data_IF_729246540691
#
_entry.id   IF_729246540691
#
_cell.length_a   1.000
_cell.length_b   1.000
_cell.length_c   1.000
_cell.angle_alpha   90.00
_cell.angle_beta   90.00
_cell.angle_gamma   90.00
#
_symmetry.space_group_name_H-M   'P 1'
#
loop_
_entity.id
_entity.type
_entity.pdbx_description
1 polymer ?
#
# COMPACT_ATOMS: atom_id res chain seq x y z
N UNK A 1 17.91 23.45 29.50
CA UNK A 1 18.72 24.08 28.55
C UNK A 1 17.98 24.61 27.31
N UNK A 2 17.53 25.59 26.91
CA UNK A 2 16.83 25.58 26.06
C UNK A 2 17.83 25.58 24.81
N UNK A 3 17.51 24.92 23.53
CA UNK A 3 18.09 24.64 22.66
C UNK A 3 17.72 25.43 21.84
N UNK A 4 18.32 26.00 20.55
CA UNK A 4 17.78 26.83 19.53
C UNK A 4 17.25 25.83 18.43
N UNK A 5 15.73 25.85 18.42
CA UNK A 5 15.43 24.79 16.97
C UNK A 5 15.61 25.60 15.59
N UNK A 6 16.33 25.20 14.78
CA UNK A 6 16.03 25.68 13.71
C UNK A 6 15.79 24.95 12.46
N UNK A 7 14.48 24.99 11.64
CA UNK A 7 14.06 24.67 10.80
C UNK A 7 14.67 24.99 9.38
N UNK A 8 15.32 23.76 8.67
CA UNK A 8 16.28 23.80 7.28
C UNK A 8 15.34 23.24 6.23
N UNK A 9 15.66 23.63 5.41
CA UNK A 9 15.67 22.84 4.33
C UNK A 9 16.54 21.43 3.81
N UNK A 10 15.97 20.69 2.88
CA UNK A 10 16.96 19.92 2.88
C UNK A 10 16.69 18.98 1.03
N UNK A 11 17.90 18.53 0.37
CA UNK A 11 17.63 17.96 -0.98
C UNK A 11 18.17 17.13 -1.23
N UNK A 12 17.52 15.87 -1.70
CA UNK A 12 18.04 14.26 -2.28
C UNK A 12 19.23 14.53 -3.43
N UNK A 13 20.54 14.63 -3.17
CA UNK A 13 21.38 14.69 -3.79
C UNK A 13 21.95 13.11 -4.31
N UNK A 14 21.68 11.84 -4.21
CA UNK A 14 22.69 10.87 -4.58
C UNK A 14 21.54 10.04 -3.59
N UNK A 15 20.86 9.06 -4.52
CA UNK A 15 20.45 7.45 -4.39
C UNK A 15 21.04 6.80 -4.34
N UNK A 16 21.07 5.61 -3.40
CA UNK A 16 21.94 4.11 -3.85
C UNK A 16 20.76 3.29 -4.07
N UNK A 17 20.27 2.48 -4.96
CA UNK A 17 18.91 1.45 -5.02
C UNK A 17 19.83 0.36 -4.84
N UNK A 18 19.31 -0.56 -4.06
CA UNK A 18 19.87 -1.91 -4.12
C UNK A 18 18.74 -2.68 -4.49
N UNK A 19 18.72 -4.02 -4.49
CA UNK A 19 17.80 -5.27 -4.87
C UNK A 19 16.76 -5.09 -3.81
N UNK A 20 16.91 -4.43 -2.58
CA UNK A 20 15.53 -4.55 -1.92
C UNK A 20 16.09 -3.32 -1.26
N UNK A 21 15.32 -2.31 -1.25
CA UNK A 21 15.47 -1.07 -0.68
C UNK A 21 16.05 -0.19 -1.27
N UNK A 22 16.25 1.22 -0.67
CA UNK A 22 17.45 2.18 -1.23
C UNK A 22 18.01 3.25 0.35
N UNK A 23 19.12 3.38 0.03
CA UNK A 23 20.17 4.24 0.54
C UNK A 23 19.69 5.95 -0.14
N UNK A 24 19.11 6.98 0.45
CA UNK A 24 18.98 8.08 0.02
C UNK A 24 19.65 9.03 1.06
N UNK A 25 20.42 10.20 0.08
CA UNK A 25 21.59 10.82 0.97
C UNK A 25 21.04 12.42 0.52
N UNK A 26 20.48 13.48 1.80
CA UNK A 26 20.74 14.26 1.54
C UNK A 26 21.07 15.70 1.94
N UNK A 27 21.30 16.96 1.09
CA UNK A 27 22.07 17.79 1.59
C UNK A 27 21.28 18.78 2.09
N UNK A 28 21.62 19.12 3.38
CA UNK A 28 20.93 20.00 4.51
C UNK A 28 21.50 21.28 3.62
N UNK A 29 20.15 22.31 3.56
CA UNK A 29 20.75 24.14 3.06
C UNK A 29 20.99 24.31 4.95
N UNK A 30 22.06 24.61 4.90
CA UNK A 30 22.58 25.47 6.31
C UNK A 30 22.42 27.22 6.71
N UNK A 31 22.09 27.54 7.29
CA UNK A 31 22.07 29.04 7.56
C UNK A 31 23.39 29.37 7.61
N UNK A 32 23.73 30.80 7.19
CA UNK A 32 25.28 31.35 6.78
C UNK A 32 25.91 31.59 8.04
N UNK A 33 24.80 32.16 9.45
CA UNK A 33 25.26 31.97 10.42
C UNK A 33 25.00 31.46 11.38
N UNK A 34 25.23 29.82 12.25
CA UNK A 34 24.95 29.15 12.66
C UNK A 34 25.07 29.81 14.34
N UNK A 35 24.16 30.17 15.36
CA UNK A 35 24.34 30.50 16.75
C UNK A 35 25.59 29.19 17.29
N UNK A 36 26.62 30.40 18.42
CA UNK A 36 27.54 29.58 19.01
C UNK A 36 27.50 28.43 20.21
N UNK A 37 26.22 28.80 20.61
CA UNK A 37 25.22 27.42 21.51
C UNK A 37 25.17 26.36 20.97
N UNK A 38 24.84 25.46 21.66
CA UNK A 38 23.88 24.17 21.09
C UNK A 38 22.66 24.77 20.89
N UNK A 39 22.63 24.16 19.01
CA UNK A 39 21.71 24.18 18.26
C UNK A 39 20.95 22.56 17.76
N UNK A 40 19.69 22.62 17.86
CA UNK A 40 19.07 21.82 17.07
C UNK A 40 18.21 22.31 15.52
N UNK A 41 18.77 21.30 14.77
CA UNK A 41 18.45 21.35 13.13
C UNK A 41 17.33 20.25 12.81
N UNK A 42 16.02 21.22 12.84
CA UNK A 42 14.91 20.27 12.45
C UNK A 42 15.04 20.10 11.01
N UNK A 43 14.94 18.72 10.08
CA UNK A 43 15.05 18.67 8.69
C UNK A 43 13.58 17.36 8.81
N UNK A 44 12.14 18.65 8.07
CA UNK A 44 11.28 18.08 7.76
C UNK A 44 11.53 17.69 6.18
N UNK A 45 10.14 16.74 5.67
CA UNK A 45 10.04 16.35 4.22
C UNK A 45 10.73 15.15 3.89
N UNK A 46 10.92 14.65 4.99
CA UNK A 46 11.61 13.00 4.65
C UNK A 46 10.25 12.16 4.90
N UNK A 47 10.09 11.03 4.23
CA UNK A 47 8.86 10.12 4.02
C UNK A 47 8.45 9.35 5.43
N UNK A 48 7.85 9.35 5.50
CA UNK A 48 7.40 8.23 6.81
C UNK A 48 7.54 6.71 6.18
N UNK A 49 8.08 6.63 5.10
CA UNK A 49 8.26 5.60 4.76
C UNK A 49 9.83 4.98 4.73
N UNK A 50 10.98 6.00 5.59
CA UNK A 50 12.17 5.96 5.91
C UNK A 50 12.24 4.97 7.36
N UNK A 51 12.72 4.31 7.40
CA UNK A 51 13.35 3.29 8.61
C UNK A 51 13.55 4.61 9.82
N UNK A 52 13.34 4.25 10.76
CA UNK A 52 13.55 5.53 11.60
C UNK A 52 15.12 5.62 12.33
N UNK A 53 15.22 3.81 12.55
CA UNK A 53 16.55 3.97 13.11
C UNK A 53 18.37 3.44 12.00
N UNK A 54 17.46 3.95 10.64
CA UNK A 54 18.87 3.87 9.65
C UNK A 54 19.23 5.16 9.83
N UNK A 55 18.97 6.37 10.12
CA UNK A 55 19.22 7.57 9.70
C UNK A 55 20.38 7.86 10.42
N UNK A 56 21.11 8.44 9.63
CA UNK A 56 23.05 9.00 9.69
C UNK A 56 23.22 10.57 9.64
N UNK A 57 24.32 10.82 10.13
CA UNK A 57 24.24 12.29 9.94
C UNK A 57 25.95 12.24 9.27
N UNK A 58 26.06 12.88 8.31
CA UNK A 58 27.89 13.01 7.75
C UNK A 58 27.75 14.60 7.69
N UNK A 59 28.72 15.15 8.80
CA UNK A 59 28.98 16.58 8.90
C UNK A 59 30.45 16.61 8.56
N UNK A 60 30.62 17.63 8.23
CA UNK A 60 32.15 18.33 7.56
C UNK A 60 32.24 19.75 8.12
N UNK A 61 33.43 20.17 9.15
CA UNK A 61 33.42 21.18 9.76
C UNK A 61 34.00 21.08 11.35
N UNK A 62 34.54 21.86 12.15
CA UNK A 62 34.84 22.59 13.70
C UNK A 62 33.78 21.82 14.67
N UNK A 63 32.42 21.05 13.87
CA UNK A 63 31.05 20.85 15.21
C UNK A 63 30.62 20.14 15.07
N UNK A 64 30.38 19.53 16.83
CA UNK A 64 30.36 17.76 16.58
C UNK A 64 28.77 17.43 16.31
N UNK A 65 28.27 16.55 15.73
CA UNK A 65 26.79 16.04 16.09
C UNK A 65 26.80 15.23 17.65
N UNK A 66 26.30 15.97 18.47
CA UNK A 66 25.93 15.32 19.39
C UNK A 66 24.50 14.16 19.70
N UNK A 67 23.89 14.53 18.48
CA UNK A 67 22.71 13.29 18.55
C UNK A 67 21.87 13.88 17.59
N UNK A 68 21.00 12.53 17.23
CA UNK A 68 19.85 12.87 16.02
C UNK A 68 19.11 11.80 16.51
N UNK A 69 17.44 12.55 16.48
CA UNK A 69 16.34 11.96 16.83
C UNK A 69 15.38 11.64 15.75
N UNK A 70 14.37 10.84 15.48
CA UNK A 70 13.76 10.51 14.62
C UNK A 70 12.69 10.93 14.82
N UNK A 71 11.58 11.56 14.92
CA UNK A 71 10.06 12.02 14.85
C UNK A 71 8.98 11.87 14.29
N UNK A 72 8.11 11.02 14.30
CA UNK A 72 7.37 10.79 13.28
C UNK A 72 6.10 12.33 13.19
N UNK A 73 5.71 12.90 12.18
CA UNK A 73 4.91 14.20 12.11
C UNK A 73 3.72 13.70 11.50
N UNK A 74 2.51 12.99 12.05
CA UNK A 74 1.17 12.46 11.75
C UNK A 74 0.56 13.85 12.03
N UNK A 75 -0.14 13.87 10.75
CA UNK A 75 -1.08 14.74 10.97
C UNK A 75 -2.36 14.77 11.72
N UNK A 76 -2.97 15.25 12.24
CA UNK A 76 -4.22 14.94 13.25
C UNK A 76 -5.73 14.33 12.48
N UNK A 77 -5.66 14.87 11.51
CA UNK A 77 -6.76 14.32 10.46
C UNK A 77 -6.32 14.22 8.65
N UNK A 78 -6.09 12.97 8.45
CA UNK A 78 -5.42 12.72 6.99
C UNK A 78 -6.72 13.23 6.42
N UNK A 79 -6.23 14.24 5.42
CA UNK A 79 -7.38 15.13 4.25
C UNK A 79 -7.42 14.12 2.92
N UNK A 80 -7.98 13.32 2.66
CA UNK A 80 -7.76 12.49 0.69
C UNK A 80 -7.04 13.88 0.39
N UNK A 81 -6.28 13.28 -0.74
CA UNK A 81 -5.71 13.71 -1.87
C UNK A 81 -7.47 13.98 -2.92
N UNK A 82 -7.13 14.79 -3.54
CA UNK A 82 -8.05 15.94 -4.35
C UNK A 82 -8.94 14.59 -5.05
N UNK A 83 -7.51 13.68 -5.85
CA UNK A 83 -9.04 13.12 -6.78
C UNK A 83 -9.39 11.60 -5.56
N UNK A 84 -9.13 11.45 -4.41
CA UNK A 84 -9.45 10.51 -3.40
C UNK A 84 -10.88 11.46 -3.03
N UNK A 85 -10.74 12.70 -2.70
CA UNK A 85 -12.37 13.54 -2.25
C UNK A 85 -13.30 13.25 -3.51
N UNK A 86 -12.91 13.48 -4.55
CA UNK A 86 -13.42 13.57 -6.26
C UNK A 86 -14.31 12.03 -6.06
N UNK A 87 -13.72 10.98 -5.96
CA UNK A 87 -14.32 9.33 -5.98
C UNK A 87 -15.12 9.71 -4.93
N UNK A 88 -15.01 9.87 -3.07
CA UNK A 88 -15.89 10.15 -2.35
C UNK A 88 -17.41 10.79 -2.30
N UNK A 89 -17.08 11.98 -3.20
CA UNK A 89 -18.31 12.37 -3.34
C UNK A 89 -18.89 11.84 -4.65
N UNK A 90 -18.54 11.32 -5.67
CA UNK A 90 -18.99 10.51 -6.86
C UNK A 90 -20.08 9.38 -6.10
N UNK A 91 -19.53 8.91 -5.31
CA UNK A 91 -19.68 7.46 -4.57
C UNK A 91 -21.03 8.12 -3.87
N UNK A 92 -20.85 9.40 -2.85
CA UNK A 92 -22.06 9.57 -2.03
C UNK A 92 -23.30 10.29 -3.32
N UNK A 93 -22.92 10.43 -4.22
CA UNK A 93 -23.84 11.40 -4.79
C UNK A 93 -25.07 10.00 -5.96
N UNK A 94 -24.21 9.26 -5.86
CA UNK A 94 -24.37 7.17 -6.11
C UNK A 94 -25.41 6.93 -5.53
N UNK A 95 -25.08 7.00 -4.15
CA UNK A 95 -25.96 6.91 -3.04
C UNK A 95 -27.18 7.46 -2.89
N UNK A 96 -27.14 8.74 -3.23
CA UNK A 96 -27.95 9.54 -3.20
C UNK A 96 -29.26 9.65 -4.40
N UNK A 97 -28.70 9.18 -5.31
CA UNK A 97 -29.49 8.85 -6.79
C UNK A 97 -29.88 7.74 -6.54
N UNK A 98 -29.49 6.06 -6.01
CA UNK A 98 -29.70 5.03 -6.14
C UNK A 98 -31.24 4.85 -4.98
N UNK A 99 -31.06 5.60 -3.44
CA UNK A 99 -31.83 5.79 -3.12
C UNK A 99 -33.34 6.42 -3.09
N UNK A 100 -33.28 7.83 -3.79
CA UNK A 100 -34.65 8.37 -4.63
C UNK A 100 -35.14 7.30 -5.50
N UNK A 101 -34.15 6.75 -6.35
CA UNK A 101 -34.52 5.90 -7.38
C UNK A 101 -35.52 4.57 -6.58
N UNK A 102 -34.85 3.93 -5.42
CA UNK A 102 -35.43 2.94 -4.93
C UNK A 102 -36.90 3.19 -4.52
N UNK A 103 -37.19 4.69 -3.89
CA UNK A 103 -37.89 5.30 -3.41
C UNK A 103 -39.20 5.52 -4.53
N UNK A 104 -38.63 6.13 -5.60
CA UNK A 104 -39.75 6.63 -6.49
C UNK A 104 -40.13 4.82 -6.99
N UNK A 105 -39.41 3.91 -7.84
CA UNK A 105 -39.79 2.97 -7.92
C UNK A 105 -40.77 2.45 -7.18
N UNK A 106 -40.59 2.22 -5.90
CA UNK A 106 -41.71 1.63 -4.68
C UNK A 106 -43.07 2.25 -5.03
N UNK A 107 -42.72 3.60 -5.21
CA UNK A 107 -44.33 4.64 -4.96
C UNK A 107 -44.49 4.16 -6.55
N UNK A 108 -44.00 3.84 -7.73
CA UNK A 108 -44.41 3.51 -8.78
C UNK A 108 -45.38 2.05 -8.96
N UNK A 109 -44.02 1.10 -8.93
CA UNK A 109 -44.90 0.19 -8.48
C UNK A 109 -46.24 -0.32 -7.61
N UNK A 110 -46.47 0.37 -6.30
CA UNK A 110 -47.45 0.55 -5.56
C UNK A 110 -48.84 0.78 -6.47
N UNK A 111 -48.21 2.42 -6.96
CA UNK A 111 -49.69 2.95 -7.95
C UNK A 111 -49.82 1.95 -9.09
N UNK A 112 -49.00 1.47 -9.48
CA UNK A 112 -48.98 0.40 -10.71
C UNK A 112 -49.99 -1.29 -10.32
N UNK A 113 -49.89 -1.37 -9.03
CA UNK A 113 -50.84 -2.30 -8.66
C UNK A 113 -51.95 -2.01 -7.92
N UNK A 114 -52.15 -0.59 -8.04
CA UNK A 114 -53.77 -0.10 -7.66
C UNK A 114 -54.88 -0.47 -9.08
N UNK A 115 -55.57 -1.84 -8.72
CA UNK A 115 -56.83 -2.42 -9.46
C UNK A 115 -57.96 -1.64 -9.51
N UNK A 116 -58.29 -0.87 -10.40
CA UNK A 116 -59.72 -0.12 -10.49
C UNK A 116 -60.79 -1.11 -10.76
N UNK A 117 -61.68 -1.71 -10.05
CA UNK A 117 -63.19 -2.24 -10.00
C UNK A 117 -64.13 -1.33 -9.95
N UNK A 118 -64.88 -1.08 -11.17
CA UNK A 118 -65.28 -0.42 -10.98
C UNK A 118 -67.00 -1.16 -10.75
N UNK A 119 -66.38 -2.55 -10.06
CA UNK A 119 -67.76 -3.15 -9.38
C UNK A 119 -67.69 -3.23 -8.01
N UNK A 120 -66.53 -2.35 -6.98
CA UNK A 120 -66.49 -2.25 -5.87
C UNK A 120 -67.37 -0.89 -5.56
N UNK A 121 -68.39 -0.82 -5.91
CA UNK A 121 -69.29 0.09 -5.58
C UNK A 121 -70.35 -0.08 -4.44
N UNK A 122 -70.81 0.87 -3.08
CA UNK A 122 -71.78 -0.32 -2.39
C UNK A 122 -72.65 0.11 -2.82
N UNK A 123 -73.87 -1.55 -2.52
CA UNK A 123 -74.87 -1.48 -3.21
C UNK A 123 -75.78 -0.11 -3.13
N UNK A 124 -75.88 0.64 -2.08
CA UNK A 124 -76.76 1.60 -1.52
C UNK A 124 -76.71 2.96 -2.04
N UNK A 125 -75.82 2.79 -3.01
CA UNK A 125 -75.67 3.97 -4.08
C UNK A 125 -76.19 4.17 -5.38
N UNK A 126 -77.41 4.40 -5.89
CA UNK A 126 -77.81 4.86 -7.29
C UNK A 126 -77.17 5.38 -7.58
N UNK A 127 -76.27 5.32 -8.02
CA UNK A 127 -75.17 6.03 -9.24
C UNK A 127 -75.63 5.62 -10.42
N UNK A 128 -75.74 5.99 -11.76
CA UNK A 128 -76.00 6.31 -12.77
C UNK A 128 -74.79 5.11 -13.63
N UNK A 129 -75.22 3.67 -13.98
CA UNK A 129 -74.00 3.26 -15.03
C UNK A 129 -73.16 4.27 -15.61
N UNK A 130 -73.43 4.64 -16.19
CA UNK A 130 -72.57 5.74 -17.30
C UNK A 130 -71.58 6.29 -16.63
N UNK A 131 -72.00 7.30 -15.29
CA UNK A 131 -71.41 8.35 -14.21
C UNK A 131 -70.35 7.71 -13.86
N UNK A 132 -70.81 5.82 -13.61
CA UNK A 132 -69.41 4.62 -12.46
C UNK A 132 -68.45 4.67 -14.15
N UNK A 133 -68.62 4.78 -15.05
CA UNK A 133 -67.57 4.29 -16.19
C UNK A 133 -67.14 5.47 -16.48
N UNK A 134 -67.35 6.90 -16.62
CA UNK A 134 -66.91 7.82 -16.55
C UNK A 134 -65.99 8.33 -15.53
N UNK A 135 -66.27 7.95 -14.63
CA UNK A 135 -65.16 8.22 -13.40
C UNK A 135 -64.00 6.86 -13.12
N UNK A 136 -64.36 5.96 -13.30
CA UNK A 136 -63.39 5.12 -13.72
C UNK A 136 -62.23 5.49 -14.79
N UNK A 137 -62.84 6.21 -15.72
CA UNK A 137 -61.67 6.45 -17.13
C UNK A 137 -61.05 7.54 -16.65
N UNK A 138 -61.43 8.58 -15.56
CA UNK A 138 -60.91 9.00 -15.18
C UNK A 138 -59.78 9.26 -14.36
N UNK A 139 -60.14 8.49 -13.10
CA UNK A 139 -59.28 8.37 -12.49
C UNK A 139 -57.81 7.15 -13.25
N UNK A 140 -58.22 6.04 -13.99
CA UNK A 140 -57.19 5.57 -14.78
C UNK A 140 -56.22 6.71 -15.98
N UNK A 141 -57.34 7.36 -16.35
CA UNK A 141 -56.50 8.98 -16.65
C UNK A 141 -55.21 9.57 -15.69
N UNK A 142 -55.88 9.84 -14.44
CA UNK A 142 -55.35 10.55 -13.53
C UNK A 142 -53.70 9.42 -13.10
N UNK A 143 -54.34 8.21 -12.89
CA UNK A 143 -53.48 7.41 -12.54
C UNK A 143 -52.19 7.30 -13.64
N UNK A 144 -52.77 6.80 -14.63
CA UNK A 144 -51.36 6.76 -15.96
C UNK A 144 -50.67 7.97 -16.11
N UNK A 145 -51.18 9.33 -15.73
CA UNK A 145 -50.52 10.33 -15.76
C UNK A 145 -49.25 10.36 -14.85
N UNK A 146 -49.68 9.78 -13.73
CA UNK A 146 -48.85 9.88 -12.42
C UNK A 146 -47.27 8.89 -12.87
N UNK A 147 -48.28 8.09 -13.39
CA UNK A 147 -47.38 6.69 -13.62
C UNK A 147 -46.06 7.28 -14.95
N UNK A 148 -46.33 7.69 -15.50
CA UNK A 148 -45.76 8.52 -16.85
C UNK A 148 -45.04 9.39 -16.03
N UNK A 149 -45.50 10.37 -15.00
CA UNK A 149 -44.18 11.35 -14.80
C UNK A 149 -42.98 10.18 -13.55
N UNK A 150 -44.32 9.58 -12.93
CA UNK A 150 -42.74 8.64 -11.99
C UNK A 150 -41.93 7.95 -13.12
N UNK A 151 -42.39 7.62 -14.19
CA UNK A 151 -41.34 6.90 -15.26
C UNK A 151 -40.57 7.80 -15.89
N UNK A 152 -40.95 9.00 -16.57
CA UNK A 152 -39.83 10.21 -16.65
C UNK A 152 -39.06 10.53 -15.60
N UNK A 153 -39.24 10.80 -14.28
CA UNK A 153 -38.62 11.17 -13.39
C UNK A 153 -37.28 9.70 -12.64
N UNK A 154 -37.80 8.33 -13.46
CA UNK A 154 -36.88 7.06 -13.47
C UNK A 154 -35.92 7.31 -14.40
N UNK A 155 -36.32 7.61 -15.33
CA UNK A 155 -35.29 7.98 -16.80
C UNK A 155 -34.90 9.09 -16.49
N UNK A 156 -34.54 9.74 -15.59
CA UNK A 156 -33.64 11.08 -15.95
C UNK A 156 -33.06 10.72 -14.28
N UNK A 157 -33.08 10.09 -13.54
CA UNK A 157 -31.98 9.36 -12.69
C UNK A 157 -31.40 8.64 -12.67
N UNK A 158 -31.91 7.36 -14.09
CA UNK A 158 -31.05 6.14 -14.65
C UNK A 158 -30.16 7.22 -15.26
N UNK A 159 -30.35 8.15 -16.46
CA UNK A 159 -29.02 9.34 -16.99
C UNK A 159 -28.09 9.78 -15.91
N UNK A 160 -29.12 10.29 -15.02
CA UNK A 160 -27.66 10.69 -14.21
C UNK A 160 -27.02 9.60 -13.30
N UNK A 161 -27.30 8.32 -13.26
CA UNK A 161 -26.79 7.60 -12.57
C UNK A 161 -25.58 7.19 -13.52
N UNK A 162 -26.09 6.84 -14.97
CA UNK A 162 -25.04 6.52 -15.94
C UNK A 162 -23.91 7.44 -16.19
N UNK A 163 -24.35 8.61 -15.69
CA UNK A 163 -23.71 10.20 -15.78
C UNK A 163 -22.34 9.92 -15.01
N UNK A 164 -22.92 9.59 -13.61
CA UNK A 164 -21.81 9.64 -12.29
C UNK A 164 -21.40 8.30 -12.66
N UNK A 165 -21.34 7.05 -13.07
CA UNK A 165 -20.65 5.99 -13.48
C UNK A 165 -19.21 6.24 -14.28
N UNK A 166 -19.94 7.43 -15.71
CA UNK A 166 -18.82 7.55 -16.14
C UNK A 166 -18.39 8.68 -15.83
N UNK A 167 -18.01 9.51 -15.60
CA UNK A 167 -17.60 10.49 -13.86
C UNK A 167 -16.13 9.32 -13.19
N UNK A 168 -17.11 8.64 -12.47
CA UNK A 168 -16.02 7.94 -11.49
C UNK A 168 -15.55 6.97 -12.26
N UNK A 169 -15.35 6.15 -13.52
CA UNK A 169 -14.70 5.45 -14.58
C UNK A 169 -13.32 6.41 -15.14
N UNK A 170 -14.01 7.63 -14.91
CA UNK A 170 -12.83 8.43 -15.56
C UNK A 170 -12.02 8.99 -14.58
N UNK A 171 -12.30 9.07 -13.46
CA UNK A 171 -11.76 9.40 -12.30
C UNK A 171 -11.18 8.67 -11.78
N UNK A 172 -11.49 7.24 -11.80
CA UNK A 172 -10.69 6.18 -11.50
C UNK A 172 -9.20 5.79 -11.88
N UNK A 173 -9.64 6.25 -14.04
CA UNK A 173 -8.31 6.09 -14.30
C UNK A 173 -7.31 7.19 -14.48
N UNK A 174 -7.40 8.44 -14.36
CA UNK A 174 -6.97 9.35 -13.65
C UNK A 174 -6.21 9.40 -12.47
N UNK A 175 -6.84 8.54 -11.52
CA UNK A 175 -6.14 7.64 -10.58
C UNK A 175 -4.58 7.03 -10.68
N UNK A 176 -5.40 6.14 -11.47
CA UNK A 176 -4.07 4.79 -12.09
C UNK A 176 -3.12 5.65 -12.95
N UNK A 177 -3.44 6.70 -13.42
CA UNK A 177 -2.47 6.80 -13.96
C UNK A 177 -1.58 8.52 -13.43
N UNK A 178 -2.47 9.20 -12.56
CA UNK A 178 -1.82 10.14 -11.56
C UNK A 178 -0.32 9.51 -10.55
N UNK A 179 0.73 10.41 -10.75
CA UNK A 179 1.58 10.21 -10.07
C UNK A 179 1.53 9.76 -8.50
N UNK A 180 2.06 9.73 -7.75
CA UNK A 180 2.08 9.22 -6.39
C UNK A 180 1.76 10.80 -5.30
N UNK A 181 2.07 11.73 -6.16
CA UNK A 181 1.75 13.35 -5.36
C UNK A 181 0.70 13.74 -5.60
N UNK A 182 -0.44 13.22 -6.41
CA UNK A 182 -1.55 14.03 -6.59
C UNK A 182 -2.33 12.80 -5.67
N UNK A 183 -2.48 11.79 -5.91
CA UNK A 183 -3.02 10.76 -4.99
C UNK A 183 -2.65 10.89 -3.88
N UNK A 184 -1.42 11.58 -3.02
CA UNK A 184 -0.85 11.71 -1.53
C UNK A 184 -1.91 12.64 -0.67
N UNK A 185 -2.15 12.45 0.75
CA UNK A 185 -3.01 13.64 1.49
C UNK A 185 -2.11 14.80 1.22
N UNK A 186 -3.24 15.52 1.36
CA UNK A 186 -2.95 17.01 1.15
C UNK A 186 -1.65 17.15 2.04
N UNK A 187 -1.73 16.19 3.31
CA UNK A 187 -0.43 16.30 4.52
C UNK A 187 -0.30 14.80 4.26
N UNK A 188 0.81 14.28 3.92
CA UNK A 188 1.52 12.76 4.13
C UNK A 188 2.00 12.89 5.46
N UNK A 189 2.21 11.73 6.43
CA UNK A 189 2.42 11.78 7.37
C UNK A 189 4.23 11.59 7.13
N UNK A 190 4.84 12.38 7.78
CA UNK A 190 6.29 12.73 7.55
C UNK A 190 7.52 12.07 8.74
N UNK A 191 8.69 12.03 8.38
CA UNK A 191 9.54 11.93 9.48
C UNK A 191 10.24 12.88 9.32
N UNK A 192 10.55 13.59 11.09
CA UNK A 192 11.14 14.86 11.12
C UNK A 192 12.46 13.95 11.74
N UNK A 193 13.59 14.95 11.44
CA UNK A 193 14.64 14.19 11.77
C UNK A 193 15.38 15.80 12.56
N UNK A 194 15.58 15.59 13.75
CA UNK A 194 16.62 16.48 14.75
C UNK A 194 17.82 16.50 15.25
N UNK A 195 18.85 17.16 14.52
CA UNK A 195 19.83 16.81 14.72
C UNK A 195 20.37 17.79 15.71
N UNK A 196 21.03 17.22 16.86
CA UNK A 196 21.58 17.79 17.61
C UNK A 196 23.15 18.32 17.76
N UNK A 197 23.20 20.01 17.15
CA UNK A 197 24.70 20.24 16.81
C UNK A 197 25.59 20.72 18.65
N UNK A 198 26.69 20.38 18.33
CA UNK A 198 27.65 21.25 19.80
C UNK A 198 27.71 22.61 19.43
N UNK A 199 28.11 22.98 21.14
CA UNK A 199 28.36 24.28 20.89
C UNK A 199 29.91 24.55 19.65
N UNK A 200 29.59 25.45 19.36
CA UNK A 200 30.94 26.81 18.62
C UNK A 200 30.97 25.61 16.84
N UNK A 201 32.32 26.48 16.52
CA UNK A 201 32.86 25.64 14.97
C UNK A 201 31.85 26.12 14.04
N UNK A 202 32.35 26.17 12.43
CA UNK A 202 31.96 26.62 11.09
C UNK A 202 31.40 25.08 11.32
N UNK A 203 30.69 24.96 10.21
CA UNK A 203 29.85 23.68 9.99
C UNK A 203 30.17 24.25 8.51
N UNK A 204 30.48 23.71 7.60
CA UNK A 204 30.51 23.63 6.27
C UNK A 204 29.78 23.18 5.45
N UNK A 205 29.22 21.67 5.63
CA UNK A 205 28.22 21.26 5.76
C UNK A 205 27.37 19.98 6.28
N UNK A 206 26.05 19.87 6.00
CA UNK A 206 25.65 18.40 6.57
C UNK A 206 25.00 17.70 5.62
N UNK A 207 25.08 16.53 5.71
CA UNK A 207 23.88 15.42 4.99
C UNK A 207 23.58 14.29 5.99
N UNK A 208 22.28 13.94 5.38
CA UNK A 208 21.67 12.88 6.26
C UNK A 208 21.66 11.85 5.19
N UNK A 209 22.05 10.69 5.52
CA UNK A 209 21.39 9.24 4.75
C UNK A 209 21.07 8.76 5.85
N UNK A 210 19.88 8.07 5.06
CA UNK A 210 18.80 6.98 5.45
C UNK A 210 18.28 5.68 4.55
N UNK A 211 17.91 4.43 4.93
CA UNK A 211 17.25 3.58 4.32
C UNK A 211 15.95 4.11 3.91
N UNK A 212 15.50 3.76 2.76
CA UNK A 212 13.77 3.58 2.11
C UNK A 212 13.40 1.86 2.04
N UNK A 213 12.67 1.32 2.56
CA UNK A 213 12.25 -0.02 2.35
C UNK A 213 11.46 -0.13 0.94
N UNK A 214 10.57 0.56 0.13
CA UNK A 214 9.86 0.32 -0.92
C UNK A 214 10.59 1.61 -2.19
N UNK A 215 11.94 0.74 -2.21
CA UNK A 215 12.54 0.82 -3.62
C UNK A 215 13.04 -0.40 -3.97
N UNK A 216 13.47 -0.36 -5.47
CA UNK A 216 13.86 -2.14 -5.88
C UNK A 216 14.59 -1.50 -7.28
N UNK A 217 15.52 -2.27 -7.38
CA UNK A 217 15.84 -2.10 -9.38
C UNK A 217 16.35 -3.89 -9.48
N UNK A 218 16.35 -4.20 -10.36
CA UNK A 218 16.57 -5.58 -11.08
C UNK A 218 16.97 -4.93 -12.72
N UNK A 219 18.20 -5.83 -12.97
CA UNK A 219 19.12 -5.94 -14.50
C UNK A 219 18.23 -6.59 -15.56
N UNK A 220 17.85 -6.00 -16.57
CA UNK A 220 17.31 -6.75 -17.86
C UNK A 220 18.55 -6.70 -18.48
N UNK A 221 18.41 -7.98 -18.91
CA UNK A 221 19.41 -8.40 -20.16
C UNK A 221 18.83 -8.60 -21.53
N UNK A 222 19.22 -8.26 -22.72
CA UNK A 222 19.18 -8.33 -24.26
C UNK A 222 20.48 -9.01 -24.73
N UNK A 223 20.21 -9.53 -25.31
CA UNK A 223 21.48 -10.74 -26.39
C UNK A 223 20.59 -10.19 -27.78
N UNK A 224 21.72 -9.74 -28.80
CA UNK A 224 21.12 -9.62 -29.90
C UNK A 224 21.83 -10.26 -30.80
N UNK A 225 21.48 -11.57 -31.51
CA UNK A 225 22.76 -12.06 -32.49
C UNK A 225 22.44 -11.92 -34.12
N UNK A 226 23.78 -11.64 -34.51
CA UNK A 226 23.46 -11.23 -35.94
C UNK A 226 22.87 -12.71 -36.39
N UNK A 227 22.77 -11.81 -38.12
CA UNK A 227 21.72 -13.18 -38.60
C UNK A 227 22.84 -14.74 -38.66
N UNK A 228 24.10 -14.94 -38.62
CA UNK A 228 24.93 -15.86 -38.89
C UNK A 228 25.50 -16.53 -37.62
N UNK A 229 24.93 -16.01 -36.41
CA UNK A 229 25.04 -16.24 -34.65
C UNK A 229 26.62 -16.39 -34.59
N UNK A 230 27.47 -15.42 -35.15
CA UNK A 230 29.08 -15.11 -35.34
C UNK A 230 29.29 -13.99 -34.35
N UNK A 231 28.45 -12.98 -34.24
CA UNK A 231 28.61 -12.05 -33.43
C UNK A 231 27.41 -11.93 -32.71
N UNK A 232 27.29 -11.25 -30.80
CA UNK A 232 26.24 -11.38 -30.35
C UNK A 232 26.44 -9.84 -29.08
N UNK A 233 25.65 -9.05 -29.81
CA UNK A 233 25.26 -7.24 -28.76
C UNK A 233 24.91 -8.05 -27.31
N UNK A 234 25.10 -7.22 -26.47
CA UNK A 234 24.74 -7.62 -25.02
C UNK A 234 24.73 -5.88 -24.61
N UNK A 235 23.24 -5.77 -24.49
CA UNK A 235 22.83 -4.76 -23.33
C UNK A 235 22.33 -4.88 -22.12
N UNK A 236 22.71 -4.35 -21.22
CA UNK A 236 22.33 -4.37 -19.82
C UNK A 236 21.58 -3.23 -19.67
N UNK A 237 20.11 -3.22 -19.13
CA UNK A 237 19.21 -2.35 -18.62
C UNK A 237 18.97 -2.45 -17.26
N UNK A 238 18.31 -1.05 -16.60
CA UNK A 238 18.15 -1.05 -15.20
C UNK A 238 16.96 -0.68 -15.03
N UNK A 239 16.16 -1.28 -14.64
CA UNK A 239 14.83 -1.00 -14.24
C UNK A 239 14.86 -0.96 -12.73
N UNK A 240 14.37 0.51 -12.49
CA UNK A 240 14.43 0.94 -10.93
C UNK A 240 12.97 1.37 -11.00
N UNK A 241 12.30 1.05 -9.54
CA UNK A 241 10.75 1.03 -9.30
C UNK A 241 11.21 1.65 -7.58
N UNK A 242 10.17 2.58 -7.25
CA UNK A 242 10.17 3.09 -6.33
C UNK A 242 8.89 3.53 -5.88
N UNK A 243 8.41 3.39 -4.30
CA UNK A 243 7.36 4.17 -3.93
C UNK A 243 7.67 4.94 -2.94
N UNK A 244 8.33 5.29 -2.62
CA UNK A 244 9.12 6.54 -1.53
C UNK A 244 8.49 7.42 -1.53
N UNK A 245 7.76 7.79 -2.12
CA UNK A 245 6.90 9.14 -1.95
C UNK A 245 8.09 10.23 -2.32
N UNK A 246 9.12 9.99 -2.52
CA UNK A 246 10.09 11.06 -2.44
C UNK A 246 10.41 11.27 -4.29
N UNK A 247 11.07 12.73 -4.85
CA UNK A 247 11.37 12.76 -6.09
C UNK A 247 12.49 12.99 -6.15
N UNK A 248 12.91 11.72 -7.16
CA UNK A 248 14.26 11.28 -7.26
C UNK A 248 14.83 11.89 -9.09
N UNK A 249 13.76 12.96 -9.43
CA UNK A 249 14.26 13.77 -10.30
C UNK A 249 15.87 14.71 -10.27
N UNK A 250 16.39 14.90 -11.43
CA UNK A 250 17.53 15.01 -11.19
C UNK A 250 18.66 14.89 -10.36
N UNK A 251 19.05 13.55 -9.64
CA UNK A 251 19.80 12.74 -8.61
C UNK A 251 20.45 11.98 -9.19
N UNK A 252 21.78 12.25 -8.51
CA UNK A 252 23.05 11.04 -8.72
C UNK A 252 22.63 9.53 -8.45
N UNK A 253 22.03 8.90 -9.41
CA UNK A 253 21.61 7.80 -8.88
C UNK A 253 22.41 6.46 -9.31
N UNK A 254 22.48 5.43 -7.93
CA UNK A 254 23.82 4.39 -7.99
C UNK A 254 22.69 3.16 -8.15
N UNK A 255 23.65 2.33 -8.79
CA UNK A 255 22.74 0.56 -8.58
C UNK A 255 24.11 -0.15 -7.74
N UNK A 256 22.90 -1.04 -6.75
CA UNK A 256 24.27 -1.84 -6.25
C UNK A 256 23.49 -2.92 -5.89
N UNK A 257 24.15 -4.39 -6.72
CA UNK A 257 23.83 -5.66 -6.27
C UNK A 257 24.26 -6.33 -5.01
N UNK A 258 24.61 -5.43 -3.77
CA UNK A 258 25.15 -5.82 -2.89
C UNK A 258 23.36 -5.93 -2.23
N UNK A 259 23.11 -6.71 -0.95
CA UNK A 259 22.15 -6.33 0.22
C UNK A 259 22.43 -5.42 1.15
N UNK A 260 21.39 -5.03 1.46
CA UNK A 260 21.04 -3.48 2.27
C UNK A 260 21.10 -4.28 3.57
N UNK A 261 20.48 -5.02 3.79
CA UNK A 261 20.56 -6.01 5.31
C UNK A 261 21.90 -6.84 5.40
N UNK A 262 22.42 -6.50 5.68
CA UNK A 262 23.33 -7.57 5.95
C UNK A 262 23.31 -8.53 7.16
N UNK A 263 22.55 -9.51 7.60
CA UNK A 263 22.68 -10.53 8.37
C UNK A 263 23.71 -10.72 8.96
N UNK A 264 23.57 -10.08 10.03
CA UNK A 264 24.98 -10.21 11.05
C UNK A 264 25.26 -11.46 11.80
N UNK A 265 24.29 -12.57 11.57
CA UNK A 265 24.18 -13.70 12.46
C UNK A 265 25.61 -14.28 11.78
N UNK A 266 25.90 -14.52 12.95
CA UNK A 266 27.66 -15.35 13.41
C UNK A 266 27.14 -16.38 12.27
N UNK A 267 28.07 -17.01 11.01
CA UNK A 267 27.68 -18.19 10.76
C UNK A 267 28.07 -19.25 11.73
N UNK A 268 27.02 -20.51 11.38
CA UNK A 268 27.38 -21.97 12.83
C UNK A 268 28.27 -22.42 11.90
N UNK A 269 29.62 -22.23 12.49
CA UNK A 269 30.95 -23.14 12.30
C UNK A 269 30.41 -24.59 12.39
N UNK A 270 30.39 -25.57 11.28
CA UNK A 270 30.20 -26.91 11.25
C UNK A 270 31.51 -27.51 12.42
N UNK A 271 31.31 -28.41 13.35
CA UNK A 271 32.60 -28.69 14.01
C UNK A 271 33.01 -29.74 12.85
N UNK A 272 34.43 -29.53 12.86
CA UNK A 272 35.37 -29.83 11.85
C UNK A 272 36.19 -31.37 12.50
N UNK A 273 35.48 -32.19 12.62
CA UNK A 273 36.11 -33.63 13.68
C UNK A 273 37.22 -34.25 12.97
N UNK A 274 38.33 -33.84 13.55
CA UNK A 274 39.42 -34.48 12.49
C UNK A 274 39.77 -35.79 12.91
N UNK A 275 38.80 -36.79 12.23
CA UNK A 275 39.08 -38.05 12.37
C UNK A 275 40.16 -39.03 10.93
N UNK A 276 40.50 -40.27 11.54
CA UNK A 276 41.31 -41.00 10.46
C UNK A 276 40.87 -40.90 8.96
N UNK A 277 41.08 -40.77 8.16
CA UNK A 277 41.12 -40.55 6.88
C UNK A 277 40.51 -41.77 6.24
N UNK A 278 39.09 -41.26 6.30
CA UNK A 278 37.96 -42.47 5.82
C UNK A 278 38.54 -42.45 4.27
N UNK A 279 38.59 -43.81 3.98
CA UNK A 279 39.19 -43.86 2.82
C UNK A 279 37.55 -43.72 1.72
N UNK A 280 38.26 -42.96 0.45
CA UNK A 280 36.91 -42.39 -0.62
C UNK A 280 35.89 -43.64 -0.58
N UNK A 281 34.92 -43.47 -0.69
CA UNK A 281 33.32 -43.82 -0.70
C UNK A 281 34.21 -44.64 -2.12
N UNK A 282 34.45 -45.97 -2.88
CA UNK A 282 34.83 -46.35 -3.63
C UNK A 282 33.49 -46.65 -4.77
N UNK A 283 33.28 -45.63 -5.22
CA UNK A 283 32.36 -45.36 -6.55
C UNK A 283 32.47 -46.03 -7.75
N UNK A 284 32.50 -47.26 -7.45
CA UNK A 284 33.10 -48.16 -9.02
C UNK A 284 32.07 -47.78 -9.78
N UNK A 285 32.73 -48.03 -11.21
CA UNK A 285 31.53 -48.18 -12.42
C UNK A 285 30.34 -49.15 -12.10
N UNK A 286 29.19 -49.12 -11.61
CA UNK A 286 27.95 -49.51 -12.17
C UNK A 286 27.83 -49.70 -13.44
N UNK A 287 28.00 -51.12 -14.07
CA UNK A 287 27.28 -51.02 -15.73
C UNK A 287 25.55 -50.49 -15.33
N UNK A 288 25.26 -50.19 -16.43
CA UNK A 288 23.98 -49.38 -16.70
C UNK A 288 22.83 -50.60 -16.47
N UNK A 289 21.64 -50.77 -15.58
CA UNK A 289 21.13 -51.94 -15.36
C UNK A 289 20.76 -52.46 -16.71
N UNK A 290 20.07 -53.29 -17.29
CA UNK A 290 19.67 -54.10 -18.69
C UNK A 290 18.26 -53.86 -18.47
N UNK A 291 17.47 -52.92 -19.33
CA UNK A 291 16.73 -52.64 -19.87
C UNK A 291 15.57 -51.19 -18.88
N UNK A 292 14.49 -51.57 -18.93
CA UNK A 292 13.89 -50.15 -18.76
C UNK A 292 13.46 -50.21 -17.26
N UNK A 293 12.42 -51.31 -16.96
CA UNK A 293 12.51 -51.46 -15.88
C UNK A 293 13.58 -51.36 -14.07
N UNK A 294 14.48 -52.29 -14.82
CA UNK A 294 15.74 -52.23 -13.96
C UNK A 294 16.25 -51.12 -13.62
N UNK A 295 16.09 -49.85 -13.98
CA UNK A 295 16.67 -48.59 -14.04
C UNK A 295 15.41 -47.79 -13.17
N UNK A 296 14.21 -48.60 -13.16
CA UNK A 296 13.20 -47.93 -12.21
C UNK A 296 13.15 -48.74 -10.61
N UNK A 297 13.88 -49.94 -10.34
CA UNK A 297 13.80 -50.76 -9.15
C UNK A 297 13.91 -49.86 -7.85
N UNK A 298 15.20 -49.26 -8.03
CA UNK A 298 15.41 -48.19 -6.88
C UNK A 298 14.47 -47.07 -6.38
N UNK A 299 13.95 -46.49 -7.75
CA UNK A 299 13.00 -45.71 -7.20
C UNK A 299 11.48 -46.09 -6.76
N UNK A 300 11.58 -47.27 -7.49
CA UNK A 300 9.72 -48.15 -6.80
C UNK A 300 10.32 -48.15 -5.22
N UNK A 301 11.70 -49.22 -5.15
CA UNK A 301 11.27 -49.55 -3.65
C UNK A 301 11.22 -47.91 -2.77
N UNK A 302 12.24 -47.18 -3.19
CA UNK A 302 12.34 -45.51 -2.60
C UNK A 302 10.97 -45.37 -2.87
N UNK A 303 10.13 -45.01 -3.40
CA UNK A 303 8.77 -44.91 -3.69
C UNK A 303 7.59 -45.91 -2.58
N UNK A 304 8.03 -46.66 -2.39
CA UNK A 304 6.93 -47.71 -1.43
C UNK A 304 7.74 -47.74 -0.40
N UNK A 305 8.80 -47.30 0.06
CA UNK A 305 9.64 -46.60 1.37
C UNK A 305 8.85 -45.58 1.94
N UNK A 306 7.78 -44.40 1.10
CA UNK A 306 7.23 -43.53 1.42
C UNK A 306 6.14 -44.17 2.26
N UNK A 307 5.68 -43.50 3.35
CA UNK A 307 4.63 -43.79 3.99
C UNK A 307 3.69 -42.80 3.01
N UNK A 308 2.14 -43.15 3.27
CA UNK A 308 1.46 -43.31 1.91
C UNK A 308 0.93 -41.66 2.28
N UNK A 309 0.61 -40.85 1.51
CA UNK A 309 0.73 -39.37 1.63
C UNK A 309 -1.12 -39.39 2.51
N UNK A 310 -0.65 -38.84 3.56
CA UNK A 310 -2.21 -39.02 4.31
C UNK A 310 -3.22 -37.85 2.97
N UNK A 311 -4.46 -38.82 3.33
CA UNK A 311 -5.33 -38.72 2.67
C UNK A 311 -5.77 -37.21 2.89
N UNK A 312 -6.18 -36.34 1.91
CA UNK A 312 -6.41 -35.01 1.70
C UNK A 312 -7.40 -34.88 2.37
N UNK A 313 -7.88 -34.40 3.54
CA UNK A 313 -8.75 -34.33 4.62
C UNK A 313 -9.57 -33.16 3.37
N UNK A 314 -11.02 -33.97 3.23
CA UNK A 314 -11.94 -33.51 2.35
C UNK A 314 -11.53 -32.14 2.18
N UNK A 315 -11.05 -31.46 1.02
CA UNK A 315 -11.20 -30.22 0.42
C UNK A 315 -12.34 -29.59 0.52
N UNK A 316 -12.82 -28.82 1.43
CA UNK A 316 -13.93 -28.20 1.28
C UNK A 316 -14.11 -27.53 0.14
N UNK A 317 -15.02 -28.06 -0.63
CA UNK A 317 -14.96 -27.24 -2.14
C UNK A 317 -15.81 -25.86 -1.60
N UNK A 318 -14.55 -25.25 -1.50
CA UNK A 318 -15.18 -23.66 -1.78
C UNK A 318 -16.16 -23.23 -3.16
N UNK A 319 -17.35 -23.79 -2.61
CA UNK A 319 -18.62 -23.86 -3.02
C UNK A 319 -18.91 -22.36 -3.75
N UNK A 320 -18.09 -21.92 -5.10
CA UNK A 320 -18.53 -20.36 -5.48
C UNK A 320 -20.43 -20.23 -5.74
N UNK A 321 -21.19 -20.07 -4.88
CA UNK A 321 -22.37 -19.97 -4.26
C UNK A 321 -22.35 -18.28 -4.04
N UNK A 322 -22.94 -17.77 -4.54
CA UNK A 322 -23.24 -16.24 -4.59
C UNK A 322 -24.42 -16.39 -2.87
N UNK A 323 -24.11 -15.82 -1.54
CA UNK A 323 -24.73 -16.09 -0.58
C UNK A 323 -26.26 -15.25 -0.83
N UNK A 324 -27.58 -16.59 -0.76
CA UNK A 324 -28.48 -15.97 -0.87
C UNK A 324 -28.98 -14.72 0.38
N UNK A 325 -29.68 -14.14 -0.39
CA UNK A 325 -30.04 -13.26 1.12
C UNK A 325 -31.05 -13.63 2.20
N UNK A 326 -30.25 -13.41 3.57
CA UNK A 326 -31.12 -13.64 4.49
C UNK A 326 -32.21 -13.29 4.95
N UNK A 327 -33.42 -14.15 5.02
CA UNK A 327 -34.63 -13.27 5.07
C UNK A 327 -34.84 -13.33 6.73
N UNK A 328 -35.12 -12.22 6.85
CA UNK A 328 -35.38 -11.47 8.54
C UNK A 328 -36.67 -12.46 8.71
N UNK A 329 -36.63 -13.30 9.53
CA UNK A 329 -37.52 -13.95 10.42
C UNK A 329 -38.27 -13.06 11.83
N UNK A 330 -39.03 -12.02 11.54
CA UNK A 330 -39.73 -11.83 12.64
C UNK A 330 -40.31 -12.66 13.98
N UNK A 331 -40.08 -12.02 14.52
CA UNK A 331 -40.79 -12.74 16.07
C UNK A 331 -40.72 -11.70 17.48
N UNK A 332 -42.35 -11.43 17.47
CA UNK A 332 -43.05 -11.20 18.04
C UNK A 332 -42.81 -11.34 19.95
N UNK A 333 -42.84 -9.50 20.08
CA UNK A 333 -42.63 -9.29 21.61
C UNK A 333 -43.00 -10.46 22.54
N UNK A 334 -42.91 -10.00 23.81
CA UNK A 334 -43.73 -10.32 24.91
C UNK A 334 -42.94 -9.68 26.02
N UNK A 335 -43.48 -8.82 26.20
CA UNK A 335 -43.19 -8.30 27.68
C UNK A 335 -43.45 -8.26 29.24
N UNK A 336 -42.90 -8.76 29.69
CA UNK A 336 -42.63 -7.73 31.01
C UNK A 336 -42.30 -8.69 32.72
N UNK A 337 -41.88 -7.95 33.91
CA UNK A 337 -41.83 -6.94 34.28
C UNK A 337 -40.54 -6.74 35.35
N UNK A 338 -40.25 -5.78 35.41
CA UNK A 338 -39.51 -5.04 36.72
C UNK A 338 -38.50 -5.85 37.65
N UNK A 339 -37.42 -5.14 37.43
CA UNK A 339 -36.50 -4.81 39.01
C UNK A 339 -35.13 -3.88 38.63
N UNK A 340 -35.87 -2.57 39.10
CA UNK A 340 -34.58 -1.39 39.86
C UNK A 340 -33.51 -1.52 39.61
N UNK A 341 -32.85 -0.69 38.98
CA UNK A 341 -31.44 0.20 39.55
C UNK A 341 -31.40 0.29 40.55
N UNK A 342 -29.77 -0.02 41.37
CA UNK A 342 -29.53 0.83 42.33
C UNK A 342 -27.96 0.19 42.01
N UNK A 343 -27.08 2.07 42.26
CA UNK A 343 -25.70 1.70 42.09
C UNK A 343 -24.90 1.89 43.65
N UNK A 344 -23.81 0.94 43.22
CA UNK A 344 -22.70 0.84 44.50
C UNK A 344 -21.73 2.85 44.82
N UNK A 345 -22.01 2.76 45.77
CA UNK A 345 -21.14 3.98 46.61
C UNK A 345 -19.79 3.63 46.76
N UNK A 346 -19.09 4.49 46.79
CA UNK A 346 -17.75 4.81 47.13
C UNK A 346 -17.80 4.16 48.74
N UNK A 347 -16.74 3.11 49.01
CA UNK A 347 -16.03 3.21 50.34
C UNK A 347 -14.34 3.14 50.37
N UNK A 348 -14.00 3.83 50.79
CA UNK A 348 -12.18 3.93 51.35
C UNK A 348 -12.25 2.74 52.25
N UNK A 349 -11.04 1.86 52.27
CA UNK A 349 -10.26 1.31 53.20
C UNK A 349 -9.00 1.20 53.00
N UNK A 350 -7.72 1.84 53.53
CA UNK A 350 -6.76 1.62 53.14
C UNK A 350 -5.71 0.40 54.19
N UNK A 351 -4.73 -0.20 53.43
CA UNK A 351 -3.97 -1.03 54.14
C UNK A 351 -2.35 -0.87 53.26
N UNK A 352 -1.95 -0.48 54.44
CA UNK A 352 0.18 0.24 54.07
C UNK A 352 0.67 -1.26 54.37
N UNK A 353 1.23 -1.56 53.14
CA UNK A 353 2.56 -2.75 53.42
C UNK A 353 3.91 -2.22 52.27
N UNK A 354 5.02 -2.00 52.67
CA UNK A 354 6.50 -1.77 52.34
C UNK A 354 6.63 -3.31 51.45
N UNK A 355 7.90 -2.66 50.77
CA UNK A 355 9.19 -3.63 50.20
C UNK A 355 9.33 -3.59 48.58
N UNK A 356 10.13 -3.13 48.02
CA UNK A 356 11.29 -3.13 47.92
C UNK A 356 12.52 -2.62 46.91
N UNK A 357 13.61 -1.74 46.79
CA UNK A 357 14.58 -1.58 46.01
C UNK A 357 15.24 -3.01 45.50
N UNK A 358 15.69 -2.88 44.19
CA UNK A 358 17.18 -3.08 43.84
C UNK A 358 17.76 -2.35 43.01
N UNK A 359 18.86 -2.08 43.81
CA UNK A 359 20.38 -1.72 43.41
C UNK A 359 21.00 -1.90 41.91
N UNK A 360 21.63 -0.77 41.70
CA UNK A 360 22.65 -0.83 39.87
C UNK A 360 23.58 -1.97 40.14
N UNK A 361 23.89 -2.33 38.86
CA UNK A 361 25.71 -2.95 38.70
C UNK A 361 25.97 -2.54 37.43
N UNK A 362 27.49 -2.26 37.81
CA UNK A 362 27.64 -1.60 36.97
C UNK A 362 28.48 -2.42 36.11
N UNK A 363 29.09 -2.39 34.66
CA UNK A 363 30.12 -3.25 34.17
C UNK A 363 30.72 -2.32 32.96
N UNK A 364 31.73 -1.99 33.21
CA UNK A 364 32.79 -1.85 32.02
C UNK A 364 32.22 -1.66 30.56
N UNK A 365 33.77 -0.52 30.65
CA UNK A 365 34.06 0.19 29.17
C UNK A 365 34.72 -1.26 28.44
N UNK A 366 35.09 -1.61 27.61
CA UNK A 366 35.57 -1.92 26.63
C UNK A 366 35.04 -1.28 25.01
N UNK A 367 35.70 -0.02 25.10
CA UNK A 367 35.80 0.77 23.78
C UNK A 367 36.71 -0.24 22.49
N UNK A 368 35.95 -0.52 22.12
CA UNK A 368 36.37 -1.72 20.42
C UNK A 368 36.45 -0.67 19.37
N UNK A 369 37.18 -0.05 18.98
CA UNK A 369 37.40 0.57 17.64
C UNK A 369 37.17 -0.30 16.89
N UNK A 370 36.19 -0.65 16.08
CA UNK A 370 36.02 -1.27 14.82
C UNK A 370 36.01 0.00 13.35
N UNK A 371 37.18 0.31 13.06
CA UNK A 371 36.94 0.97 11.63
C UNK A 371 37.23 0.30 10.40
N UNK A 372 36.02 0.40 9.86
CA UNK A 372 35.53 0.08 8.01
C UNK A 372 36.02 0.97 7.59
N UNK A 373 36.44 0.32 6.48
CA UNK A 373 37.97 1.19 5.65
C UNK A 373 36.92 1.87 4.49
N UNK A 374 37.28 3.40 4.08
CA UNK A 374 36.85 4.24 3.55
C UNK A 374 36.50 3.87 2.34
N UNK A 375 35.64 4.01 1.57
CA UNK A 375 34.83 4.05 -0.03
C UNK A 375 35.66 4.69 -0.86
N UNK A 376 37.08 4.66 -1.09
CA UNK A 376 37.91 4.77 -2.19
C UNK A 376 38.38 3.80 -2.93
N UNK A 377 37.63 2.81 -3.25
CA UNK A 377 38.04 1.82 -4.69
C UNK A 377 36.98 1.12 -4.87
N UNK A 378 35.94 2.27 -5.14
CA UNK A 378 34.79 1.48 -6.51
C UNK A 378 35.71 1.93 -8.19
N UNK A 379 35.56 0.52 -8.95
CA UNK A 379 36.03 0.67 -9.93
C UNK A 379 34.79 1.60 -10.86
N UNK A 380 35.02 2.86 -11.00
CA UNK A 380 34.20 3.21 -11.86
C UNK A 380 34.25 2.94 -13.34
N UNK A 381 32.93 2.29 -13.54
CA UNK A 381 32.53 2.12 -15.33
C UNK A 381 31.61 3.12 -15.52
N UNK A 382 32.30 4.26 -16.18
CA UNK A 382 31.23 5.11 -16.61
C UNK A 382 30.45 4.65 -17.38
N UNK A 383 28.87 5.20 -17.56
CA UNK A 383 27.71 4.38 -18.15
C UNK A 383 28.09 5.73 -19.05
N UNK A 384 27.56 6.62 -20.10
CA UNK A 384 26.68 7.82 -20.85
C UNK A 384 25.36 7.00 -21.54
N UNK A 385 24.35 7.75 -20.85
CA UNK A 385 22.82 7.75 -20.61
C UNK A 385 22.63 7.49 -22.12
N UNK A 386 21.77 6.83 -23.52
CA UNK A 386 21.06 7.70 -24.38
C UNK A 386 20.17 8.39 -23.98
N UNK A 387 19.44 9.43 -24.80
CA UNK A 387 18.29 10.37 -24.37
C UNK A 387 17.00 9.48 -24.72
N UNK A 388 16.27 10.13 -23.75
CA UNK A 388 14.66 9.73 -23.75
C UNK A 388 14.11 9.58 -24.95
N UNK A 389 13.81 8.43 -25.33
CA UNK A 389 12.96 8.30 -26.87
C UNK A 389 11.45 8.41 -26.55
N UNK A 390 10.98 9.38 -26.81
CA UNK A 390 9.20 9.16 -26.93
C UNK A 390 9.04 8.51 -27.65
N UNK A 391 8.08 7.27 -27.27
CA UNK A 391 7.36 6.27 -27.84
C UNK A 391 6.28 6.91 -29.14
N UNK A 392 6.57 7.31 -30.50
CA UNK A 392 5.58 7.75 -32.04
C UNK A 392 4.48 7.00 -31.75
N UNK A 393 3.59 8.15 -32.05
CA UNK A 393 2.22 7.70 -31.63
C UNK A 393 1.71 7.12 -33.56
N UNK A 394 1.24 6.07 -33.73
CA UNK A 394 0.35 5.25 -34.66
C UNK A 394 -0.17 6.51 -35.56
N UNK A 395 -0.42 6.61 -36.65
CA UNK A 395 -1.43 7.03 -37.10
C UNK A 395 -1.91 6.36 -38.34
N UNK A 396 -3.32 6.11 -39.08
CA UNK A 396 -3.42 5.39 -40.21
C UNK A 396 -2.84 5.70 -41.31
N UNK A 397 -2.93 5.01 -42.62
CA UNK A 397 -2.20 5.03 -43.38
C UNK A 397 -3.72 5.03 -44.45
N UNK A 398 -3.96 6.49 -44.87
CA UNK A 398 -4.74 7.01 -46.09
C UNK A 398 -4.81 6.04 -47.18
N UNK A 399 -6.13 5.73 -47.61
CA UNK A 399 -6.00 5.04 -48.94
C UNK A 399 -5.94 5.72 -50.00
N UNK A 400 -5.30 5.91 -50.89
CA UNK A 400 -5.73 6.96 -51.98
C UNK A 400 -6.20 6.09 -53.26
N UNK A 401 -6.59 7.04 -54.36
CA UNK A 401 -7.86 6.42 -54.90
C UNK A 401 -7.42 5.89 -56.06
N UNK A 402 -8.13 4.90 -56.83
CA UNK A 402 -8.04 4.28 -58.31
C UNK A 402 -9.50 4.70 -58.93
#
# INVERSE_FOLDING_TARGET
>A
MSHVSIECGSRIERVVVYARGAVVARRIALPEELPDGPVEIAVRGITALAEPGSARVLAEGKRDVIGLHAKRDVPKAPSPGAITKRLLELELERGELKNERGRLRSRRDRMASLTLDPGMAKPWRRVDPQARIADALALSGLLNHELERADARLAQIDEALEKNEREKIAVEFEALQANTSKLAADRPPTLELLVRLGPGGALKWLEIEYVVGPARWVPTYAARFSAGATRVEWTIEAQVAQASGEDWSHVRLALSTADLVRDARLPELLSLRLGKAQPPARKGYRAPPEGLEAMFEAFDRFSASLPPPNEPAPAARASLLPPEPKQEAAATTTLDPMMTVRAPRSEEEGVLMELDEPEEVAAGERASRLTLPSADTMIQQSFSAPAASASPRFQPRSAGPA
#
